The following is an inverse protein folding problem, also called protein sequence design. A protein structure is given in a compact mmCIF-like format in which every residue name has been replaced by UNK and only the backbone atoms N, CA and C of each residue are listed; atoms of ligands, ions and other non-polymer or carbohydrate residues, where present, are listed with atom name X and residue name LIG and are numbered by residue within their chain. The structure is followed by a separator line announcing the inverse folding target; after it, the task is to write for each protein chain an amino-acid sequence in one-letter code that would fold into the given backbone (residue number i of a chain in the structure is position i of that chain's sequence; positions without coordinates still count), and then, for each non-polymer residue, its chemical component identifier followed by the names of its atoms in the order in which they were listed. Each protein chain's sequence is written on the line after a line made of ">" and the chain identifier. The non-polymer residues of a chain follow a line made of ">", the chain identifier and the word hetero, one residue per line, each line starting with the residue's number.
data_IF_908471877351
#
_entry.id   IF_908471877351
#
_cell.length_a   1.000
_cell.length_b   1.000
_cell.length_c   1.000
_cell.angle_alpha   90.00
_cell.angle_beta   90.00
_cell.angle_gamma   90.00
#
_symmetry.space_group_name_H-M   'P 1'
#
loop_
_entity.id
_entity.type
_entity.pdbx_description
1 polymer ?
#
# COMPACT_ATOMS: atom_id res chain seq x y z
N UNK A 1 -23.58 -21.14 5.15
CA UNK A 1 -24.48 -20.29 4.10
C UNK A 1 -23.35 -19.38 3.94
N UNK A 2 -22.67 -18.95 2.98
CA UNK A 2 -22.35 -17.40 2.95
C UNK A 2 -23.12 -16.45 2.70
N UNK A 3 -22.35 -15.39 3.63
CA UNK A 3 -23.37 -14.41 4.04
C UNK A 3 -23.43 -13.38 2.68
N UNK A 4 -24.91 -13.33 2.39
CA UNK A 4 -25.08 -12.33 1.61
C UNK A 4 -25.18 -10.98 1.45
N UNK A 5 -23.68 -10.22 0.46
CA UNK A 5 -23.40 -9.16 0.60
C UNK A 5 -24.70 -8.53 0.56
N UNK A 6 -25.23 -6.69 0.30
CA UNK A 6 -26.22 -5.97 0.61
C UNK A 6 -25.73 -5.00 -0.01
N UNK A 7 -25.03 -5.04 -1.53
CA UNK A 7 -24.75 -4.08 -1.90
C UNK A 7 -25.63 -2.85 -2.02
N UNK A 8 -24.69 -1.55 -1.97
CA UNK A 8 -25.65 -0.07 -1.99
C UNK A 8 -26.21 -0.36 -3.31
N UNK A 9 -27.52 0.92 -3.52
CA UNK A 9 -28.44 0.99 -4.67
C UNK A 9 -29.18 -0.42 -5.46
N UNK A 10 -28.91 -1.79 -4.65
CA UNK A 10 -29.39 -2.79 -4.79
C UNK A 10 -28.37 -3.70 -6.10
N UNK A 11 -27.21 -3.51 -5.88
CA UNK A 11 -26.34 -3.61 -7.10
C UNK A 11 -25.77 -5.18 -6.56
N UNK A 12 -25.49 -6.07 -7.65
CA UNK A 12 -25.48 -7.26 -7.66
C UNK A 12 -23.54 -7.34 -7.03
N UNK A 13 -22.65 -6.77 -7.50
CA UNK A 13 -21.18 -6.97 -6.84
C UNK A 13 -20.77 -5.17 -7.05
N UNK A 14 -19.26 -4.66 -6.29
CA UNK A 14 -18.91 -3.81 -6.75
C UNK A 14 -17.28 -4.43 -6.83
N UNK A 15 -16.94 -3.26 -8.04
CA UNK A 15 -15.30 -3.40 -8.22
C UNK A 15 -14.81 -2.36 -8.45
N UNK A 16 -13.18 -2.28 -8.01
CA UNK A 16 -12.36 -1.62 -8.01
C UNK A 16 -11.13 -1.94 -8.20
N UNK A 17 -10.18 -0.89 -8.74
CA UNK A 17 -9.10 -1.29 -8.63
C UNK A 17 -8.00 -0.18 -8.03
N UNK A 18 -7.24 -1.23 -7.43
CA UNK A 18 -6.26 -0.14 -6.15
C UNK A 18 -4.34 -0.40 -6.99
N UNK A 19 -4.03 0.52 -7.27
CA UNK A 19 -2.85 0.79 -8.32
C UNK A 19 -1.77 0.81 -7.63
N UNK A 20 -0.79 0.07 -7.95
CA UNK A 20 0.54 0.16 -6.79
C UNK A 20 1.35 1.01 -7.70
N UNK A 21 2.74 2.25 -7.11
CA UNK A 21 3.21 2.77 -7.77
C UNK A 21 4.35 1.93 -8.24
N UNK A 22 4.66 0.73 -8.95
CA UNK A 22 5.51 -0.09 -8.64
C UNK A 22 5.86 0.35 -10.30
N UNK A 23 7.52 0.42 -10.34
CA UNK A 23 7.21 1.18 -12.36
C UNK A 23 6.76 2.48 -12.72
N UNK A 24 5.94 2.99 -12.03
CA UNK A 24 5.05 4.40 -12.34
C UNK A 24 6.51 4.69 -12.81
N UNK A 25 5.96 6.67 -13.84
CA UNK A 25 6.62 7.72 -14.34
C UNK A 25 5.62 8.36 -14.78
N UNK A 26 6.02 9.87 -14.79
CA UNK A 26 5.30 10.80 -15.46
C UNK A 26 4.17 10.18 -16.16
N UNK A 27 4.87 9.71 -17.54
CA UNK A 27 4.18 9.74 -18.65
C UNK A 27 3.20 8.66 -18.23
N UNK A 28 3.68 7.44 -17.65
CA UNK A 28 2.75 5.75 -17.63
C UNK A 28 1.41 6.15 -16.69
N UNK A 29 1.52 6.92 -15.23
CA UNK A 29 0.60 7.68 -14.94
C UNK A 29 -0.37 8.19 -15.81
N UNK A 30 -0.11 9.32 -16.16
CA UNK A 30 -0.55 10.17 -16.87
C UNK A 30 -1.34 9.31 -17.72
N UNK A 31 -0.76 8.33 -19.13
CA UNK A 31 -1.69 7.87 -19.38
C UNK A 31 -2.63 7.15 -19.05
N UNK A 32 -2.62 6.26 -18.01
CA UNK A 32 -3.23 5.41 -17.45
C UNK A 32 -4.46 5.76 -16.95
N UNK A 33 -4.39 6.89 -16.26
CA UNK A 33 -5.19 7.63 -15.23
C UNK A 33 -6.44 8.53 -15.84
N UNK A 34 -5.32 9.14 -16.78
CA UNK A 34 -6.47 9.98 -18.12
C UNK A 34 -7.44 8.99 -18.49
N UNK A 35 -7.13 7.90 -19.22
CA UNK A 35 -7.84 6.78 -19.79
C UNK A 35 -9.36 6.31 -18.67
N UNK A 36 -8.82 6.30 -17.53
CA UNK A 36 -9.40 5.67 -16.65
C UNK A 36 -10.56 7.02 -15.84
N UNK A 37 -10.21 8.19 -16.01
CA UNK A 37 -11.20 9.13 -15.71
C UNK A 37 -12.01 9.49 -16.72
N UNK A 38 -11.91 9.00 -18.30
CA UNK A 38 -12.49 9.29 -19.55
C UNK A 38 -13.57 8.18 -19.31
N UNK A 39 -13.09 7.28 -18.84
CA UNK A 39 -14.52 6.16 -18.86
C UNK A 39 -15.18 6.56 -17.69
N UNK A 40 -15.07 7.46 -16.70
CA UNK A 40 -15.95 7.56 -15.60
C UNK A 40 -15.61 6.79 -14.68
N UNK A 41 -14.30 5.91 -14.65
CA UNK A 41 -13.89 5.35 -13.28
C UNK A 41 -13.00 6.51 -12.68
N UNK A 42 -13.34 5.73 -11.03
CA UNK A 42 -12.25 6.25 -9.87
C UNK A 42 -12.08 5.31 -9.16
N UNK A 43 -10.81 5.35 -9.11
CA UNK A 43 -9.92 4.10 -8.08
C UNK A 43 -8.70 4.87 -7.38
N UNK A 44 -8.24 3.90 -6.74
CA UNK A 44 -7.35 4.04 -5.94
C UNK A 44 -5.60 3.82 -6.42
N UNK A 45 -5.12 4.91 -6.12
CA UNK A 45 -3.84 5.36 -6.34
C UNK A 45 -3.26 4.89 -5.46
N UNK A 46 -2.12 3.80 -4.97
CA UNK A 46 -1.18 3.69 -4.29
C UNK A 46 0.35 4.89 -4.48
N UNK A 47 0.67 5.66 -3.33
CA UNK A 47 2.28 6.12 -3.49
C UNK A 47 2.94 6.08 -2.54
N UNK A 48 4.03 6.30 -2.80
CA UNK A 48 5.16 6.87 -2.05
C UNK A 48 5.70 8.28 -1.59
N UNK A 49 5.42 8.23 -0.13
CA UNK A 49 5.62 9.81 0.16
C UNK A 49 6.97 10.42 -0.09
N UNK A 50 7.82 9.49 -0.14
CA UNK A 50 9.22 10.21 0.32
C UNK A 50 10.45 8.24 -0.70
N UNK A 51 11.35 9.12 -1.26
CA UNK A 51 11.98 7.73 -1.75
C UNK A 51 12.93 7.21 -1.08
N UNK A 52 13.67 8.23 0.40
CA UNK A 52 14.45 7.22 0.83
C UNK A 52 15.95 7.17 0.19
N UNK A 53 16.70 6.39 1.17
CA UNK A 53 17.74 6.08 1.00
C UNK A 53 18.64 4.70 0.26
N UNK A 54 17.76 3.91 0.32
CA UNK A 54 18.01 2.59 0.35
C UNK A 54 17.74 1.99 -1.29
N UNK A 55 17.93 1.02 -1.78
CA UNK A 55 18.16 0.29 -2.81
C UNK A 55 16.37 -0.72 -2.99
N UNK A 56 16.15 -0.35 -3.93
CA UNK A 56 14.65 -0.89 -3.93
C UNK A 56 14.86 -1.83 -4.81
N UNK A 57 13.93 -3.04 -4.35
CA UNK A 57 13.69 -4.86 -5.28
C UNK A 57 12.91 -3.83 -6.76
N UNK A 58 11.68 -3.00 -6.76
CA UNK A 58 11.06 -2.19 -7.76
C UNK A 58 10.97 -1.13 -7.30
N UNK A 59 11.47 0.14 -8.21
CA UNK A 59 10.79 1.45 -7.90
C UNK A 59 10.37 2.00 -8.89
N UNK A 60 9.49 3.14 -8.33
CA UNK A 60 9.33 4.32 -9.54
C UNK A 60 8.94 5.58 -8.87
N UNK A 61 8.57 6.32 -9.36
CA UNK A 61 8.28 7.82 -9.57
C UNK A 61 7.56 8.25 -7.66
N UNK A 62 8.25 9.20 -7.19
CA UNK A 62 7.46 9.11 -5.61
C UNK A 62 6.98 10.43 -5.18
N UNK A 63 6.53 11.25 -4.34
CA UNK A 63 5.65 12.12 -4.14
C UNK A 63 7.00 13.79 -4.01
N UNK A 64 8.77 12.90 -3.54
CA UNK A 64 9.69 13.63 -4.40
C UNK A 64 10.15 14.18 -5.10
N UNK A 65 9.19 13.57 -6.49
CA UNK A 65 9.18 14.32 -7.86
C UNK A 65 8.15 15.10 -7.89
N UNK A 66 8.66 16.44 -8.05
CA UNK A 66 7.59 17.32 -8.78
C UNK A 66 6.61 17.06 -9.22
N UNK A 67 7.01 16.59 -10.69
CA UNK A 67 6.00 16.48 -12.06
C UNK A 67 5.33 15.53 -11.45
N UNK A 68 5.71 14.19 -10.75
CA UNK A 68 4.66 13.45 -10.48
C UNK A 68 3.78 13.67 -9.29
N UNK A 69 4.36 14.50 -8.44
CA UNK A 69 3.02 14.89 -7.10
C UNK A 69 2.51 16.04 -7.81
N UNK A 70 2.43 16.83 -8.97
CA UNK A 70 1.60 17.59 -9.31
C UNK A 70 0.27 16.76 -9.77
N UNK A 71 0.79 15.54 -11.05
CA UNK A 71 -0.27 14.70 -11.36
C UNK A 71 -0.86 14.47 -10.53
N UNK A 72 -0.29 13.15 -9.46
CA UNK A 72 -1.43 13.17 -8.58
C UNK A 72 -2.21 13.85 -7.63
N UNK A 73 -1.51 14.97 -7.50
CA UNK A 73 -2.56 15.93 -6.56
C UNK A 73 -3.84 15.92 -8.10
N UNK A 74 -3.65 16.82 -8.65
CA UNK A 74 -4.76 17.29 -10.12
C UNK A 74 -5.64 15.88 -9.92
N UNK A 75 -5.18 14.44 -10.14
CA UNK A 75 -6.18 13.21 -10.12
C UNK A 75 -6.99 13.14 -8.62
N UNK A 76 -6.32 13.46 -7.31
CA UNK A 76 -7.34 13.51 -6.08
C UNK A 76 -7.86 15.04 -6.28
N UNK A 77 -8.19 15.73 -6.98
CA UNK A 77 -8.43 17.26 -7.34
C UNK A 77 -9.93 16.23 -8.01
N UNK A 78 -9.92 15.19 -8.81
CA UNK A 78 -10.78 14.98 -9.83
C UNK A 78 -11.48 13.91 -9.19
N UNK A 79 -10.94 13.49 -7.81
CA UNK A 79 -12.00 12.10 -7.19
C UNK A 79 -11.50 10.77 -7.43
N UNK A 80 -10.05 10.60 -7.60
CA UNK A 80 -9.36 9.55 -7.25
C UNK A 80 -9.17 9.51 -5.80
N UNK A 81 -8.71 8.59 -5.61
CA UNK A 81 -8.59 8.19 -3.76
C UNK A 81 -7.11 7.58 -4.04
N UNK A 82 -6.24 8.82 -3.10
CA UNK A 82 -4.77 8.66 -2.59
C UNK A 82 -4.79 7.43 -2.03
N UNK A 83 -4.18 6.49 -1.61
CA UNK A 83 -3.45 4.88 -0.74
C UNK A 83 -2.09 5.67 -0.56
N UNK A 84 -1.53 4.66 0.31
CA UNK A 84 -0.27 4.40 1.16
C UNK A 84 0.53 3.30 0.55
N UNK A 85 1.78 3.11 -0.18
CA UNK A 85 2.04 2.65 -0.27
C UNK A 85 4.12 1.93 0.18
N UNK A 86 3.56 1.82 1.74
CA UNK A 86 4.51 2.13 2.30
C UNK A 86 5.36 3.59 2.71
N UNK A 87 6.19 3.80 3.21
CA UNK A 87 6.84 5.63 3.55
C UNK A 87 7.80 5.44 2.21
N UNK A 88 8.29 4.59 1.56
CA UNK A 88 9.10 4.25 0.85
C UNK A 88 9.47 3.23 -0.19
N UNK A 89 10.06 3.11 -0.93
CA UNK A 89 9.90 2.50 -2.30
C UNK A 89 10.98 0.54 -1.59
N UNK A 90 11.71 0.88 -0.39
CA UNK A 90 12.38 -0.08 0.34
C UNK A 90 11.95 -0.09 1.52
N UNK A 91 12.30 -0.90 2.75
CA UNK A 91 12.37 -1.54 3.65
C UNK A 91 13.00 0.17 4.55
N UNK A 92 11.57 0.57 4.84
CA UNK A 92 11.29 1.65 6.35
C UNK A 92 12.00 1.29 7.26
N UNK A 93 12.26 1.91 8.00
CA UNK A 93 12.35 1.89 9.39
C UNK A 93 10.90 2.61 10.25
N UNK A 94 10.76 1.97 11.46
CA UNK A 94 9.44 2.87 11.73
C UNK A 94 9.51 4.66 12.03
N UNK A 95 10.48 5.15 12.29
CA UNK A 95 10.65 6.20 12.39
C UNK A 95 10.54 7.20 10.65
N UNK A 96 11.37 6.64 9.72
CA UNK A 96 10.94 6.23 8.03
C UNK A 96 9.33 6.67 7.56
N UNK A 97 8.85 5.32 8.47
CA UNK A 97 6.93 5.01 8.21
C UNK A 97 6.24 6.06 8.92
N UNK A 98 6.91 6.79 10.46
CA UNK A 98 6.02 7.86 10.86
C UNK A 98 6.01 8.80 10.05
N UNK A 99 7.33 9.35 9.48
CA UNK A 99 7.63 10.29 8.29
C UNK A 99 6.75 10.69 7.39
N UNK A 100 7.30 9.19 6.92
CA UNK A 100 5.76 9.36 5.26
C UNK A 100 4.47 9.58 5.71
N UNK A 101 3.90 8.94 6.71
CA UNK A 101 2.98 9.03 7.39
C UNK A 101 2.31 10.96 7.16
N UNK A 102 3.23 11.56 8.27
CA UNK A 102 3.17 12.99 8.10
C UNK A 102 3.49 13.42 6.97
N UNK A 103 4.24 13.38 5.91
CA UNK A 103 4.55 14.19 5.01
C UNK A 103 3.02 13.60 4.09
N UNK A 104 2.43 12.24 4.18
CA UNK A 104 1.79 12.20 3.67
C UNK A 104 0.49 13.04 3.63
N UNK A 105 0.03 12.92 4.81
CA UNK A 105 -1.31 14.13 5.44
C UNK A 105 -0.90 15.51 5.40
N UNK A 106 0.38 16.02 5.19
CA UNK A 106 0.47 17.20 4.86
C UNK A 106 0.16 17.60 3.20
N UNK A 107 0.73 15.99 2.30
CA UNK A 107 0.54 16.81 0.65
C UNK A 107 -1.06 16.78 0.27
N UNK A 108 -1.76 15.76 0.90
CA UNK A 108 -3.29 15.16 0.35
C UNK A 108 -4.01 15.41 1.69
N UNK A 109 -3.87 16.77 2.67
CA UNK A 109 -4.64 16.82 3.43
C UNK A 109 -5.97 15.78 4.27
N UNK A 110 -4.87 14.89 4.07
CA UNK A 110 -5.80 13.60 5.72
C UNK A 110 -4.78 12.87 5.33
N UNK A 111 -5.01 11.79 6.36
CA UNK A 111 -4.34 10.65 6.62
C UNK A 111 -4.86 9.45 5.82
N UNK A 112 -3.84 8.38 5.42
CA UNK A 112 -4.34 7.18 4.02
C UNK A 112 -5.14 6.63 4.65
N UNK A 113 -6.76 6.65 3.89
CA UNK A 113 -7.56 5.15 4.10
C UNK A 113 -7.22 4.03 3.96
N UNK A 114 -6.22 4.13 2.77
CA UNK A 114 -5.75 2.54 2.34
C UNK A 114 -4.24 2.39 1.99
N UNK A 115 -4.14 1.34 2.31
CA UNK A 115 -2.74 0.96 2.35
C UNK A 115 -2.87 -0.50 1.92
N UNK A 116 -1.31 -0.22 0.92
CA UNK A 116 -0.98 -1.80 -0.20
C UNK A 116 0.82 -2.04 0.47
N UNK A 117 0.94 -3.11 0.46
CA UNK A 117 2.20 -3.46 1.26
C UNK A 117 2.98 -3.17 0.07
N UNK A 118 4.04 -2.68 0.09
CA UNK A 118 5.42 -3.21 -0.93
C UNK A 118 5.53 -4.15 -0.74
N UNK A 119 6.39 -4.75 -1.89
CA UNK A 119 6.92 -6.09 -2.31
C UNK A 119 8.17 -6.38 -1.43
N UNK A 120 8.09 -7.20 -0.67
CA UNK A 120 10.03 -7.50 -0.22
C UNK A 120 10.48 -6.42 0.85
N UNK A 121 9.52 -5.42 1.44
CA UNK A 121 9.35 -4.64 2.73
C UNK A 121 9.17 -5.36 3.91
N UNK A 122 10.38 -4.93 4.71
CA UNK A 122 10.37 -5.90 6.41
C UNK A 122 9.38 -5.13 7.03
N UNK A 123 8.72 -3.79 7.01
CA UNK A 123 7.82 -2.65 7.53
C UNK A 123 6.03 -3.78 7.40
N UNK A 124 6.23 -4.47 5.80
CA UNK A 124 4.64 -4.56 6.08
C UNK A 124 3.98 -4.78 6.60
N UNK A 125 2.72 -4.59 6.61
CA UNK A 125 1.37 -5.03 7.75
C UNK A 125 0.81 -6.44 7.48
N UNK A 126 0.31 -7.58 8.55
CA UNK A 126 -0.03 -8.29 8.53
C UNK A 126 -0.31 -9.05 6.78
N UNK A 127 1.26 -9.22 6.43
CA UNK A 127 1.80 -10.38 5.53
C UNK A 127 2.42 -11.27 6.11
N UNK A 128 2.48 -12.17 5.72
CA UNK A 128 3.79 -13.51 5.75
C UNK A 128 3.20 -14.43 7.28
N UNK A 129 3.79 -14.98 7.48
CA UNK A 129 3.27 -16.08 8.70
C UNK A 129 2.95 -15.82 9.83
N UNK A 130 3.00 -14.60 10.33
CA UNK A 130 2.61 -13.95 11.31
C UNK A 130 1.38 -13.68 11.18
N UNK A 131 0.64 -13.50 10.47
CA UNK A 131 -0.94 -13.45 10.10
C UNK A 131 -1.65 -14.79 10.51
N UNK A 132 -0.93 -15.65 10.40
CA UNK A 132 -1.72 -17.00 10.92
C UNK A 132 -0.92 -17.73 11.90
N UNK A 133 -1.66 -18.29 12.76
CA UNK A 133 -0.95 -18.95 14.00
C UNK A 133 -1.25 -21.10 13.70
N UNK A 134 -0.43 -21.54 14.49
CA UNK A 134 -0.73 -22.74 15.00
C UNK A 134 -0.25 -23.82 13.56
N UNK A 135 -0.96 -25.11 13.03
CA UNK A 135 -0.45 -25.69 12.16
C UNK A 135 -0.69 -24.66 10.81
N UNK A 136 -1.86 -24.24 10.86
CA UNK A 136 -1.83 -23.09 9.32
C UNK A 136 -0.40 -22.25 9.01
N UNK A 137 0.12 -21.97 10.05
CA UNK A 137 1.38 -21.15 10.08
C UNK A 137 2.71 -22.18 10.00
N UNK A 138 2.72 -22.85 10.36
CA UNK A 138 3.59 -24.19 10.74
C UNK A 138 3.51 -25.21 8.27
N UNK A 139 2.01 -24.98 8.23
CA UNK A 139 2.06 -24.99 7.04
C UNK A 139 2.80 -24.31 6.05
N UNK A 140 2.11 -23.06 6.15
CA UNK A 140 2.50 -21.79 5.41
C UNK A 140 4.35 -21.89 5.38
N UNK A 141 4.67 -22.12 6.64
CA UNK A 141 6.36 -21.93 6.63
C UNK A 141 6.92 -23.37 5.78
N UNK A 142 5.74 -24.39 5.62
CA UNK A 142 6.86 -25.48 5.16
C UNK A 142 6.88 -25.03 3.05
N UNK A 143 5.76 -24.40 3.06
CA UNK A 143 5.56 -24.46 1.39
C UNK A 143 6.35 -23.18 1.31
N UNK A 144 6.71 -22.32 2.11
CA UNK A 144 7.65 -20.89 1.35
C UNK A 144 8.79 -21.35 1.69
N UNK A 145 9.00 -22.37 2.47
CA UNK A 145 10.90 -22.57 2.61
C UNK A 145 11.22 -22.71 1.30
N UNK A 146 10.47 -23.93 0.76
CA UNK A 146 11.05 -23.87 -0.87
C UNK A 146 10.85 -22.93 -2.00
N UNK A 147 10.35 -21.90 -1.58
CA UNK A 147 10.34 -20.52 -2.49
C UNK A 147 11.35 -19.38 -2.03
N UNK A 148 11.55 -19.12 -1.03
CA UNK A 148 12.07 -17.87 -0.61
C UNK A 148 13.09 -17.67 0.44
N UNK A 149 13.58 -18.89 1.42
CA UNK A 149 14.38 -19.18 2.11
C UNK A 149 14.47 -17.62 3.27
N UNK A 150 13.38 -16.93 3.57
CA UNK A 150 12.82 -16.75 4.25
C UNK A 150 11.21 -16.05 4.61
N UNK A 151 10.85 -17.36 5.76
CA UNK A 151 9.32 -16.37 5.62
C UNK A 151 8.73 -15.72 6.76
N UNK A 152 9.56 -15.31 6.99
CA UNK A 152 9.40 -14.02 8.48
C UNK A 152 10.08 -12.56 8.26
N UNK A 153 9.28 -12.33 6.87
CA UNK A 153 10.47 -11.01 6.40
C UNK A 153 9.21 -9.27 7.03
N UNK A 154 7.94 -10.01 6.61
CA UNK A 154 7.06 -9.04 7.32
C UNK A 154 6.86 -8.77 8.98
N UNK A 155 7.21 -7.36 9.66
CA UNK A 155 7.22 -7.40 10.70
C UNK A 155 6.38 -6.12 11.53
N UNK A 156 5.75 -5.43 10.40
CA UNK A 156 5.21 -4.13 10.70
C UNK A 156 3.95 -4.23 11.86
N UNK A 157 3.38 -5.59 11.81
CA UNK A 157 2.49 -5.42 13.11
C UNK A 157 2.86 -6.46 14.00
N UNK A 158 4.29 -6.71 14.61
CA UNK A 158 4.92 -7.42 14.96
C UNK A 158 5.44 -6.29 16.55
N UNK A 159 5.13 -6.33 17.48
CA UNK A 159 5.31 -5.90 18.75
C UNK A 159 6.33 -5.68 18.71
N UNK A 160 7.35 -5.14 18.99
CA UNK A 160 8.75 -4.96 19.30
C UNK A 160 10.11 -5.23 18.44
N UNK A 161 9.34 -4.84 17.41
CA UNK A 161 9.99 -5.47 15.65
C UNK A 161 10.34 -3.87 16.02
N UNK A 162 11.83 -3.60 15.30
CA UNK A 162 12.33 -1.94 15.06
C UNK A 162 11.57 -1.65 13.72
N UNK A 163 10.95 -2.38 12.86
CA UNK A 163 9.99 -2.22 11.87
C UNK A 163 8.41 -2.04 12.60
N UNK A 164 8.29 -1.73 13.47
CA UNK A 164 6.50 -1.89 14.15
C UNK A 164 6.18 -0.75 13.87
N UNK A 165 5.10 -0.63 13.15
CA UNK A 165 4.09 0.45 13.11
C UNK A 165 2.78 0.31 13.07
N UNK A 166 2.08 -0.67 13.92
CA UNK A 166 1.01 -1.29 13.52
C UNK A 166 -0.21 -0.57 14.70
N UNK A 167 0.61 0.06 15.65
CA UNK A 167 -0.33 0.71 16.78
C UNK A 167 -0.84 2.46 15.04
N UNK A 168 0.03 2.79 14.67
CA UNK A 168 0.23 4.05 13.97
C UNK A 168 -1.31 3.62 12.61
N UNK A 169 -0.69 2.23 11.70
CA UNK A 169 -2.13 1.91 11.15
C UNK A 169 -3.35 2.26 11.66
N UNK A 170 -3.59 1.22 12.65
CA UNK A 170 -4.63 1.04 12.97
C UNK A 170 -5.71 2.54 13.80
N UNK A 171 -4.44 3.99 13.69
CA UNK A 171 -5.02 4.97 14.33
C UNK A 171 -5.23 5.61 13.38
N UNK A 172 -4.69 5.42 11.71
CA UNK A 172 -4.74 6.27 10.39
C UNK A 172 -5.46 5.64 9.44
N UNK A 173 -5.39 4.46 9.91
CA UNK A 173 -5.84 3.88 8.18
C UNK A 173 -7.33 3.04 8.77
N UNK A 174 -8.23 2.59 7.63
CA UNK A 174 -9.21 1.88 7.72
C UNK A 174 -9.02 0.62 6.76
N UNK A 175 -8.22 0.75 6.06
CA UNK A 175 -8.14 -0.88 5.22
C UNK A 175 -6.38 -1.04 4.97
N UNK A 176 -6.28 -2.27 4.92
CA UNK A 176 -4.78 -2.53 4.16
C UNK A 176 -5.16 -3.71 3.27
N UNK A 177 -4.64 -3.48 2.04
CA UNK A 177 -4.45 -4.29 1.37
C UNK A 177 -3.86 -5.25 1.27
N UNK A 178 -4.10 -6.51 1.73
CA UNK A 178 -3.38 -7.82 1.64
C UNK A 178 -3.30 -8.90 0.63
N UNK A 179 -2.16 -9.52 0.04
CA UNK A 179 -2.42 -10.43 -0.45
C UNK A 179 -3.00 -12.41 -0.08
N UNK A 180 -3.82 -12.51 -0.57
CA UNK A 180 -4.50 -13.91 -0.12
C UNK A 180 -3.24 -15.09 -0.50
#
# INVERSE_FOLDING_TARGET
>A
MTPKIDWPEGKDFAFTIFDDPDGDSVETFEVVYSFLRDLGLRTTKAVWPIRGDGTPKVGGATCEDEQYLKLVLGFQEQGFEIGFHNATYHTSTREQTTRGLVIFQQLFGHDPYSIANHTGCRESIYWGSARVSGVRQLLYNMLNLRRNGNTNLSQGHIEGSPMFWGDLCREKTKYVRNFV
#
